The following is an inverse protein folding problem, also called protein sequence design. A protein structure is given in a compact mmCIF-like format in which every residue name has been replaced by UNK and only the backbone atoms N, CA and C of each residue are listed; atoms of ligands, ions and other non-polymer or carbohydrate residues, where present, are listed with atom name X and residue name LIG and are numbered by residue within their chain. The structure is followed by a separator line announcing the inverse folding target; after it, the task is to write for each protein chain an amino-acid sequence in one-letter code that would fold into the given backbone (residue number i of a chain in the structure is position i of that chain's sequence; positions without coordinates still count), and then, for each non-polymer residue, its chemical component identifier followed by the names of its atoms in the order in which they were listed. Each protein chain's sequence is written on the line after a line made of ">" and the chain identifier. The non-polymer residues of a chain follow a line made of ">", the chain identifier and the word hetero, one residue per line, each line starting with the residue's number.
data_IF_176144444080
#
_entry.id   IF_176144444080
#
_cell.length_a   1.000
_cell.length_b   1.000
_cell.length_c   1.000
_cell.angle_alpha   90.00
_cell.angle_beta   90.00
_cell.angle_gamma   90.00
#
_symmetry.space_group_name_H-M   'P 1'
#
loop_
_entity.id
_entity.type
_entity.pdbx_description
1 polymer ?
#
# COMPACT_ATOMS: atom_id res chain seq x y z
N UNK A 1 -17.16 -7.97 13.82
CA UNK A 1 -15.97 -8.06 13.03
C UNK A 1 -14.82 -7.04 14.07
N UNK A 2 -14.95 -6.86 14.98
CA UNK A 2 -13.78 -6.65 16.09
C UNK A 2 -12.33 -7.26 16.76
N UNK A 3 -11.81 -8.49 16.23
CA UNK A 3 -11.35 -9.00 17.09
C UNK A 3 -9.74 -8.61 16.11
N UNK A 4 -9.90 -8.68 14.88
CA UNK A 4 -9.25 -8.47 13.91
C UNK A 4 -8.47 -6.42 14.29
N UNK A 5 -8.72 -5.67 14.50
CA UNK A 5 -9.03 -4.04 14.67
C UNK A 5 -8.11 -4.25 16.53
N UNK A 6 -8.62 -5.19 17.12
CA UNK A 6 -7.96 -4.87 18.62
C UNK A 6 -6.80 -5.75 18.41
N UNK A 7 -6.46 -6.31 17.78
CA UNK A 7 -5.01 -7.23 17.54
C UNK A 7 -3.57 -6.61 16.76
N UNK A 8 -4.30 -5.94 15.59
CA UNK A 8 -3.32 -5.73 14.89
C UNK A 8 -3.78 -4.55 13.80
N UNK A 9 -3.35 -3.38 13.58
CA UNK A 9 -3.49 -2.23 12.44
C UNK A 9 -2.22 -1.97 11.91
N UNK A 10 -2.23 -2.04 10.47
CA UNK A 10 -0.94 -1.66 9.71
C UNK A 10 -1.92 -1.03 8.39
N UNK A 11 -2.99 -0.30 8.79
CA UNK A 11 -3.90 0.51 7.49
C UNK A 11 -3.33 1.87 7.27
N UNK A 12 -2.78 2.33 8.76
CA UNK A 12 -1.95 3.70 8.85
C UNK A 12 -0.68 4.01 7.81
N UNK A 13 -0.53 4.98 7.19
CA UNK A 13 0.94 5.36 6.66
C UNK A 13 2.01 5.67 7.63
N UNK A 14 2.89 4.62 6.52
CA UNK A 14 4.39 4.92 7.04
C UNK A 14 4.88 6.58 6.55
N UNK A 15 6.36 7.20 7.71
CA UNK A 15 6.69 8.32 7.13
C UNK A 15 8.13 7.74 6.44
N UNK A 16 9.01 8.43 5.58
CA UNK A 16 8.32 9.20 4.43
C UNK A 16 6.95 8.42 3.80
N UNK A 17 6.55 9.52 3.48
CA UNK A 17 5.60 8.54 2.14
C UNK A 17 6.14 8.08 1.08
N UNK A 18 5.78 6.35 1.23
CA UNK A 18 5.93 5.85 0.04
C UNK A 18 4.51 5.00 -0.32
N UNK A 19 4.63 5.28 -1.93
CA UNK A 19 3.30 4.93 -2.60
C UNK A 19 4.15 3.68 -3.24
N UNK A 20 3.08 2.63 -2.98
CA UNK A 20 2.89 1.37 -4.49
C UNK A 20 1.45 1.38 -4.79
N UNK A 21 1.75 2.50 -5.80
CA UNK A 21 0.41 2.81 -6.58
C UNK A 21 -0.17 1.47 -7.33
N UNK A 22 -1.81 1.35 -7.34
CA UNK A 22 -2.06 0.18 -8.28
C UNK A 22 -2.07 0.58 -9.48
N UNK A 23 -2.11 -0.19 -10.82
CA UNK A 23 -2.17 -0.01 -11.85
C UNK A 23 -3.55 -0.56 -12.26
N UNK A 24 -4.33 0.24 -12.84
CA UNK A 24 -5.39 -0.22 -13.29
C UNK A 24 -5.88 -0.81 -14.66
N UNK A 25 -6.07 -2.61 -15.05
CA UNK A 25 -6.27 -2.75 -16.29
C UNK A 25 -6.85 -1.55 -17.13
N UNK A 26 -6.49 -1.48 -18.54
CA UNK A 26 -7.39 -0.85 -19.62
C UNK A 26 -8.81 -1.13 -19.59
N UNK A 27 -9.71 -0.23 -19.69
CA UNK A 27 -11.10 -1.19 -19.95
C UNK A 27 -12.05 -1.63 -18.51
N UNK A 28 -11.16 -1.39 -17.03
CA UNK A 28 -11.99 -1.57 -15.91
C UNK A 28 -12.99 -1.15 -15.71
N UNK A 29 -14.07 -2.28 -15.33
CA UNK A 29 -15.19 -1.76 -15.29
C UNK A 29 -15.65 -0.49 -14.09
N UNK A 30 -15.27 -0.41 -13.37
CA UNK A 30 -15.39 0.45 -12.20
C UNK A 30 -14.06 1.87 -11.98
N UNK A 31 -13.43 1.50 -12.52
CA UNK A 31 -12.08 2.34 -12.47
C UNK A 31 -11.48 3.05 -13.47
N UNK A 32 -11.53 2.13 -14.60
CA UNK A 32 -11.69 2.97 -15.84
C UNK A 32 -12.44 2.25 -17.23
N UNK A 33 -13.61 2.84 -16.79
CA UNK A 33 -14.74 2.29 -17.60
C UNK A 33 -15.00 3.45 -18.95
N UNK A 34 -14.02 4.20 -19.57
CA UNK A 34 -13.62 4.77 -20.29
C UNK A 34 -12.45 4.06 -21.02
N UNK A 35 -11.69 3.17 -20.91
CA UNK A 35 -10.41 2.74 -21.57
C UNK A 35 -9.41 3.44 -21.69
N UNK A 36 -9.17 4.52 -20.69
CA UNK A 36 -7.87 5.40 -20.77
C UNK A 36 -6.90 4.54 -20.70
N UNK A 37 -6.79 3.54 -20.04
CA UNK A 37 -5.67 2.73 -19.63
C UNK A 37 -4.32 3.50 -19.03
N UNK A 38 -4.61 4.94 -18.41
CA UNK A 38 -3.47 5.09 -17.45
C UNK A 38 -3.86 5.45 -16.15
N UNK A 39 -5.07 5.16 -15.52
CA UNK A 39 -5.78 5.12 -14.46
C UNK A 39 -4.55 4.30 -13.54
N UNK A 40 -4.27 5.15 -12.01
CA UNK A 40 -3.86 4.69 -11.36
C UNK A 40 -4.37 4.78 -9.99
N UNK A 41 -4.86 3.89 -9.41
CA UNK A 41 -5.51 3.82 -7.68
C UNK A 41 -3.69 4.38 -6.73
N UNK A 42 -4.02 5.47 -5.93
CA UNK A 42 -2.68 5.81 -5.21
C UNK A 42 -3.05 4.62 -3.93
N UNK A 43 -1.83 3.98 -2.93
CA UNK A 43 -1.82 3.54 -1.96
C UNK A 43 -0.62 3.31 -1.48
N UNK A 44 -0.71 3.99 -0.28
CA UNK A 44 0.32 4.45 0.42
C UNK A 44 0.74 3.15 1.53
N UNK A 45 2.45 2.77 1.20
CA UNK A 45 3.02 2.12 2.12
C UNK A 45 2.08 2.18 4.55
N UNK A 46 2.14 1.10 4.87
CA UNK A 46 1.81 1.14 6.17
C UNK A 46 3.26 1.15 6.82
N UNK A 47 3.68 1.58 8.02
CA UNK A 47 4.14 1.82 9.00
C UNK A 47 5.22 0.92 9.19
N UNK A 48 6.69 0.99 9.10
CA UNK A 48 7.25 -0.32 9.54
C UNK A 48 8.83 0.08 10.55
N UNK A 49 9.33 -0.78 11.13
CA UNK A 49 9.81 -0.30 12.09
C UNK A 49 11.23 0.10 12.05
N UNK A 50 11.94 1.33 12.51
CA UNK A 50 12.97 2.40 12.02
C UNK A 50 13.59 1.07 12.16
N UNK A 51 14.63 0.42 12.95
CA UNK A 51 15.59 -0.02 12.90
C UNK A 51 15.90 -1.48 11.69
N UNK A 52 14.55 -1.24 10.94
CA UNK A 52 14.99 -2.73 9.74
C UNK A 52 15.09 -1.67 8.39
N UNK A 53 14.63 -3.07 7.22
CA UNK A 53 14.39 -2.06 5.87
C UNK A 53 15.81 -1.57 5.46
N UNK A 54 17.06 -1.69 6.00
CA UNK A 54 18.02 -0.44 5.31
C UNK A 54 19.57 -1.90 5.16
N UNK A 55 19.68 -3.09 4.79
CA UNK A 55 20.39 -4.00 4.47
C UNK A 55 19.87 -5.57 4.05
N UNK A 56 20.24 -5.70 2.89
CA UNK A 56 19.71 -7.26 2.89
C UNK A 56 19.47 -8.28 4.07
N UNK A 57 20.73 -8.56 4.77
CA UNK A 57 20.53 -8.72 5.73
C UNK A 57 19.10 -8.88 6.87
N UNK A 58 19.07 -7.55 6.90
CA UNK A 58 17.76 -7.05 8.09
C UNK A 58 16.41 -6.47 6.95
N UNK A 59 15.89 -6.85 6.22
CA UNK A 59 14.66 -6.41 5.91
C UNK A 59 13.74 -5.77 6.48
N UNK A 60 13.08 -5.34 5.63
CA UNK A 60 11.62 -4.29 6.40
C UNK A 60 10.94 -5.15 7.29
N UNK A 61 10.80 -4.85 8.31
CA UNK A 61 9.42 -5.55 9.34
C UNK A 61 7.91 -4.56 9.65
N UNK A 62 6.81 -4.94 9.98
CA UNK A 62 5.50 -4.22 10.30
C UNK A 62 5.61 -4.07 12.02
#
# INVERSE_FOLDING_TARGET
>A
YHVLSDVVSVETPGCPAEFLNIRIPPGDLVFDPDQRGDVVLPFQRSRWDPETGRSPSNPRDL
#
